data_IF_640430363060
#
_entry.id   IF_640430363060
#
_cell.length_a   1.000
_cell.length_b   1.000
_cell.length_c   1.000
_cell.angle_alpha   90.00
_cell.angle_beta   90.00
_cell.angle_gamma   90.00
#
_symmetry.space_group_name_H-M   'P 1'
#
loop_
_entity.id
_entity.type
_entity.pdbx_description
1 polymer ?
#
# COMPACT_ATOMS: atom_id res chain seq x y z
N UNK A 1 30.85 0.60 15.97
CA UNK A 1 30.76 0.63 15.13
C UNK A 1 29.20 0.30 15.25
N UNK A 2 28.87 -0.53 15.85
CA UNK A 2 27.95 -1.18 15.38
C UNK A 2 26.65 -0.43 16.25
N UNK A 3 26.93 1.05 16.77
CA UNK A 3 25.67 1.22 17.06
C UNK A 3 24.61 1.85 15.81
N UNK A 4 25.37 2.48 14.64
CA UNK A 4 24.91 2.79 14.31
C UNK A 4 23.60 1.99 13.65
N UNK A 5 24.22 0.45 13.71
CA UNK A 5 23.08 -0.24 12.78
C UNK A 5 21.75 -0.28 13.93
N UNK A 6 22.02 -0.23 15.13
CA UNK A 6 20.50 -0.57 16.17
C UNK A 6 19.80 0.74 15.61
N UNK A 7 20.78 1.95 15.44
CA UNK A 7 19.98 2.87 14.77
C UNK A 7 18.87 3.02 13.70
N UNK A 8 19.75 2.74 12.97
CA UNK A 8 18.91 2.21 11.39
C UNK A 8 17.91 1.15 11.57
N UNK A 9 18.20 0.38 12.46
CA UNK A 9 17.50 -0.69 12.44
C UNK A 9 15.71 -0.48 12.56
N UNK A 10 15.68 0.62 13.82
CA UNK A 10 14.46 0.75 14.73
C UNK A 10 13.72 1.26 13.98
N UNK A 11 13.58 2.54 13.01
CA UNK A 11 12.68 3.21 12.83
C UNK A 11 11.93 3.12 11.71
N UNK A 12 11.99 1.84 11.05
CA UNK A 12 11.22 1.66 10.13
C UNK A 12 10.92 0.39 10.28
N UNK A 13 11.00 -0.76 11.36
CA UNK A 13 10.54 -1.75 11.17
C UNK A 13 9.45 -2.51 10.80
N UNK A 14 8.22 -1.31 10.93
CA UNK A 14 7.17 -1.93 10.14
C UNK A 14 6.97 -1.70 8.88
N UNK A 15 7.58 -1.00 8.60
CA UNK A 15 7.54 -0.29 6.97
C UNK A 15 7.98 -1.42 6.44
N UNK A 16 9.56 -1.84 6.80
CA UNK A 16 10.33 -2.76 6.21
C UNK A 16 10.13 -3.94 6.22
N UNK A 17 9.36 -4.39 7.37
CA UNK A 17 8.54 -5.63 7.01
C UNK A 17 7.42 -5.87 6.05
N UNK A 18 6.76 -4.81 5.89
CA UNK A 18 5.44 -4.85 4.98
C UNK A 18 5.91 -4.71 3.42
N UNK A 19 6.95 -4.52 3.43
CA UNK A 19 7.95 -4.11 2.50
C UNK A 19 8.71 -5.63 1.70
N UNK A 20 8.91 -6.44 2.90
CA UNK A 20 9.10 -7.39 2.22
C UNK A 20 8.31 -8.59 1.92
N UNK A 21 7.02 -8.59 2.86
CA UNK A 21 5.52 -9.17 2.61
C UNK A 21 5.28 -8.97 1.13
N UNK A 22 5.78 -7.94 0.83
CA UNK A 22 4.94 -7.20 -0.72
C UNK A 22 5.81 -8.06 -1.60
N UNK A 23 7.14 -8.12 -1.13
CA UNK A 23 7.94 -8.93 -2.61
C UNK A 23 7.41 -10.67 -2.46
N UNK A 24 7.61 -11.22 -1.07
CA UNK A 24 7.19 -12.63 -1.04
C UNK A 24 6.32 -12.99 -1.33
N UNK A 25 5.39 -11.94 -1.57
CA UNK A 25 3.73 -12.55 -1.75
C UNK A 25 3.94 -12.18 -3.67
N UNK A 26 4.31 -11.64 -4.10
CA UNK A 26 4.58 -11.55 -5.41
C UNK A 26 3.66 -9.97 -6.01
N UNK A 27 3.94 -9.06 -5.29
CA UNK A 27 2.98 -7.88 -5.42
C UNK A 27 4.16 -7.22 -6.18
N UNK A 28 3.66 -6.80 -7.27
CA UNK A 28 4.30 -5.80 -8.21
C UNK A 28 3.51 -4.18 -8.80
N UNK A 29 2.75 -4.29 -7.99
CA UNK A 29 2.01 -2.46 -8.36
C UNK A 29 1.44 -2.12 -7.03
N UNK A 30 2.03 -0.89 -7.02
CA UNK A 30 1.58 -0.05 -5.35
C UNK A 30 1.20 1.11 -5.47
N UNK A 31 0.07 1.62 -5.79
CA UNK A 31 -1.37 2.35 -5.59
C UNK A 31 -1.05 3.32 -4.14
N UNK A 32 -0.88 4.15 -4.15
CA UNK A 32 -1.09 5.01 -3.24
C UNK A 32 -2.20 6.28 -3.55
N UNK A 33 -2.19 7.12 -2.75
CA UNK A 33 -2.66 8.61 -2.15
C UNK A 33 -1.53 9.00 -1.18
N UNK A 34 -0.96 10.08 -1.57
CA UNK A 34 -0.05 10.40 -0.48
C UNK A 34 -0.27 10.52 0.67
N UNK A 35 0.49 10.23 2.00
CA UNK A 35 -0.20 9.82 3.32
C UNK A 35 1.24 9.75 3.79
N UNK A 36 1.43 11.01 5.54
CA UNK A 36 2.29 10.82 6.17
C UNK A 36 2.53 9.42 7.10
N UNK A 37 1.46 8.44 7.23
CA UNK A 37 1.37 7.53 7.48
C UNK A 37 2.33 6.60 6.96
N UNK A 38 2.10 7.08 5.46
CA UNK A 38 2.94 5.61 4.94
C UNK A 38 4.01 5.89 4.07
N UNK A 39 4.43 7.37 4.73
CA UNK A 39 5.50 7.92 3.97
C UNK A 39 6.54 6.93 3.71
N UNK A 40 7.11 6.07 5.35
CA UNK A 40 8.36 5.26 5.06
C UNK A 40 8.30 3.73 4.14
N UNK A 41 6.94 3.73 4.20
CA UNK A 41 6.48 2.40 3.35
C UNK A 41 6.53 2.64 1.45
N UNK A 42 5.54 4.11 1.58
CA UNK A 42 5.74 4.67 -0.10
C UNK A 42 7.78 4.57 -0.67
N UNK A 43 8.40 5.40 0.45
CA UNK A 43 9.47 5.84 -0.26
C UNK A 43 10.63 4.18 -0.39
N UNK A 44 10.03 3.30 0.45
CA UNK A 44 10.81 1.89 0.37
C UNK A 44 10.41 1.46 -1.10
N UNK A 45 9.41 1.51 -1.33
CA UNK A 45 8.14 1.20 -2.56
C UNK A 45 8.79 1.27 -3.77
N UNK A 46 8.73 3.13 -4.01
CA UNK A 46 9.45 4.02 -5.49
C UNK A 46 10.59 3.73 -5.33
N UNK A 47 11.48 3.14 -4.45
CA UNK A 47 13.29 2.87 -4.78
C UNK A 47 13.42 1.49 -4.87
N UNK A 48 12.07 0.74 -5.28
CA UNK A 48 12.92 -0.79 -5.55
C UNK A 48 11.43 -0.47 -7.21
N UNK A 49 12.87 -0.94 -7.75
CA UNK A 49 12.84 -1.30 -9.27
C UNK A 49 12.22 -2.44 -9.77
N UNK A 50 11.84 -3.76 -9.06
CA UNK A 50 10.74 -4.35 -8.77
C UNK A 50 9.01 -3.94 -8.68
N UNK A 51 9.10 -2.77 -8.18
CA UNK A 51 8.16 -2.35 -8.02
C UNK A 51 7.12 -1.35 -8.86
N UNK A 52 6.09 -1.27 -9.03
CA UNK A 52 5.64 -0.23 -9.95
C UNK A 52 4.32 0.59 -8.98
N UNK A 53 5.35 2.42 -8.95
CA UNK A 53 4.32 2.50 -8.13
C UNK A 53 3.52 3.98 -8.74
N UNK A 54 2.59 3.75 -8.38
CA UNK A 54 1.20 4.82 -9.07
C UNK A 54 0.57 5.62 -8.03
N UNK A 55 0.95 7.09 -7.89
CA UNK A 55 0.24 8.03 -7.47
C UNK A 55 -0.97 8.07 -7.75
N UNK A 56 -2.18 8.46 -7.25
CA UNK A 56 -3.55 8.51 -7.32
C UNK A 56 -3.94 9.35 -6.79
N UNK A 57 -5.03 10.54 -7.48
CA UNK A 57 -5.97 11.59 -7.05
C UNK A 57 -6.72 10.94 -5.80
N UNK A 58 -7.90 10.00 -6.04
CA UNK A 58 -8.47 9.79 -4.91
C UNK A 58 -8.27 8.03 -4.75
N UNK A 59 -8.72 7.61 -3.72
CA UNK A 59 -8.55 6.31 -3.26
C UNK A 59 -9.17 5.24 -4.55
N UNK A 60 -10.53 5.50 -4.37
CA UNK A 60 -11.11 4.45 -5.40
C UNK A 60 -10.78 4.25 -7.10
N UNK A 61 -9.51 5.14 -7.23
CA UNK A 61 -8.79 5.06 -8.74
C UNK A 61 -8.09 3.51 -8.54
N UNK A 62 -7.56 3.63 -7.00
CA UNK A 62 -6.74 2.19 -7.08
C UNK A 62 -7.96 0.94 -6.71
N UNK A 63 -8.80 1.15 -6.30
CA UNK A 63 -9.39 -0.16 -6.32
C UNK A 63 -9.04 -0.36 -8.11
N UNK A 64 -9.96 0.56 -8.59
CA UNK A 64 -10.08 0.26 -10.39
C UNK A 64 -8.76 -0.41 -10.55
N UNK A 65 -7.25 0.57 -10.19
CA UNK A 65 -6.18 -0.23 -11.09
C UNK A 65 -5.98 -1.48 -10.07
N UNK A 66 -5.83 -1.50 -9.43
CA UNK A 66 -5.98 -2.91 -8.68
C UNK A 66 -6.80 -4.43 -9.44
N UNK A 67 -7.80 -4.06 -9.82
CA UNK A 67 -8.71 -5.04 -10.76
C UNK A 67 -8.28 -5.26 -11.78
N UNK A 68 -7.91 -4.03 -12.34
CA UNK A 68 -7.34 -4.58 -13.88
C UNK A 68 -5.88 -4.67 -13.67
N UNK A 69 -5.28 -4.65 -12.57
CA UNK A 69 -4.11 -5.58 -11.96
C UNK A 69 -4.02 -7.04 -12.30
N UNK A 70 -4.81 -7.35 -11.37
CA UNK A 70 -4.99 -8.62 -11.15
C UNK A 70 -6.08 -9.32 -12.37
N UNK A 71 -6.61 -8.79 -13.18
CA UNK A 71 -7.22 -8.95 -14.76
C UNK A 71 -6.45 -9.60 -15.37
N UNK A 72 -5.14 -8.25 -15.31
CA UNK A 72 -4.31 -8.75 -16.44
C UNK A 72 -2.87 -9.73 -15.64
N UNK A 73 -2.89 -10.24 -14.48
CA UNK A 73 -2.25 -11.32 -14.01
C UNK A 73 -0.99 -10.83 -13.00
N UNK A 74 -1.31 -9.54 -12.59
CA UNK A 74 -0.54 -9.15 -11.57
C UNK A 74 -1.47 -8.86 -10.27
N UNK A 75 -0.30 -8.73 -8.90
CA UNK A 75 -0.83 -8.71 -7.63
C UNK A 75 -0.80 -7.33 -7.64
N UNK A 76 -1.82 -6.68 -6.86
CA UNK A 76 -1.87 -5.08 -6.42
C UNK A 76 -1.62 -4.82 -4.76
N UNK A 77 -1.50 -3.84 -4.29
CA UNK A 77 -1.64 -3.01 -3.32
C UNK A 77 -2.02 -1.69 -3.91
N UNK A 78 -3.22 -1.36 -2.57
CA UNK A 78 -3.58 -0.15 -2.36
C UNK A 78 -3.23 0.80 -0.90
N UNK A 79 -2.27 1.36 -0.71
CA UNK A 79 -2.31 2.40 0.48
C UNK A 79 -2.84 3.67 0.67
N UNK A 80 -3.30 3.37 2.01
CA UNK A 80 -4.70 4.86 2.26
C UNK A 80 -4.45 4.46 3.53
N UNK A 81 -5.11 6.02 3.72
CA UNK A 81 -5.67 6.34 5.14
C UNK A 81 -6.82 5.86 5.11
N UNK A 82 -7.18 5.68 6.77
CA UNK A 82 -8.67 5.07 6.95
C UNK A 82 -9.60 6.24 6.32
N UNK A 83 -9.57 7.44 6.44
CA UNK A 83 -10.55 8.29 6.12
C UNK A 83 -10.89 8.42 4.03
N UNK A 84 -9.81 7.69 3.44
CA UNK A 84 -9.94 7.44 1.95
C UNK A 84 -10.59 6.00 2.04
N UNK A 85 -11.02 5.27 3.28
CA UNK A 85 -12.10 3.81 2.84
C UNK A 85 -13.46 4.68 2.62
N UNK A 86 -14.05 5.41 3.07
CA UNK A 86 -15.60 5.71 2.38
C UNK A 86 -15.77 6.06 0.95
N UNK A 87 -14.63 6.95 0.12
CA UNK A 87 -14.01 6.82 -1.07
C UNK A 87 -14.33 5.45 -1.77
N UNK A 88 -14.55 4.63 -1.74
CA UNK A 88 -13.71 3.70 -1.91
C UNK A 88 -15.13 2.00 -1.91
N UNK A 89 -15.99 3.19 -1.45
CA UNK A 89 -17.20 2.08 -0.67
C UNK A 89 -18.02 1.54 -1.90
N UNK A 90 -18.36 2.22 -3.38
CA UNK A 90 -19.19 2.09 -4.27
C UNK A 90 -18.18 0.88 -5.35
N UNK A 91 -16.87 1.46 -4.85
CA UNK A 91 -16.18 0.61 -5.79
C UNK A 91 -16.09 -0.67 -5.60
N UNK A 92 -15.93 -1.06 -3.84
CA UNK A 92 -15.91 -2.40 -3.42
C UNK A 92 -17.03 -3.32 -4.06
N UNK A 93 -18.02 -2.94 -4.18
CA UNK A 93 -18.79 -3.52 -4.86
C UNK A 93 -18.71 -4.37 -5.93
N UNK A 94 -17.48 -4.23 -6.82
CA UNK A 94 -17.56 -4.63 -7.75
C UNK A 94 -16.29 -5.55 -7.03
N UNK A 95 -15.80 -5.48 -6.88
CA UNK A 95 -14.52 -6.03 -6.11
C UNK A 95 -15.66 -7.48 -4.91
N UNK A 96 -16.35 -7.17 -4.66
CA UNK A 96 -17.25 -8.16 -4.22
C UNK A 96 -18.18 -8.72 -5.54
N UNK A 97 -18.46 -8.39 -6.60
CA UNK A 97 -19.75 -9.08 -7.40
C UNK A 97 -18.93 -9.84 -8.01
N UNK A 98 -17.61 -9.22 -8.46
CA UNK A 98 -16.70 -10.19 -10.02
C UNK A 98 -15.45 -10.90 -9.00
N UNK A 99 -15.95 -11.14 -7.92
CA UNK A 99 -15.10 -11.66 -6.93
C UNK A 99 -13.29 -11.64 -6.98
N UNK A 100 -12.67 -10.10 -6.84
CA UNK A 100 -11.80 -9.80 -7.02
C UNK A 100 -11.01 -10.37 -6.20
N UNK A 101 -9.96 -10.17 -5.86
CA UNK A 101 -8.70 -10.19 -4.58
C UNK A 101 -8.55 -8.87 -4.49
N UNK A 102 -8.67 -8.22 -3.17
CA UNK A 102 -8.46 -7.16 -3.19
C UNK A 102 -7.56 -6.42 -1.90
N UNK A 103 -6.12 -6.12 -1.98
CA UNK A 103 -5.04 -5.90 -0.41
C UNK A 103 -4.99 -4.53 -0.88
N UNK A 104 -4.79 -4.44 0.33
CA UNK A 104 -4.76 -2.48 0.84
C UNK A 104 -4.59 -2.94 2.30
N UNK A 105 -3.58 -1.90 2.34
CA UNK A 105 -2.73 -1.29 4.03
C UNK A 105 -3.08 -0.10 4.12
N UNK A 106 -4.72 -0.30 5.21
CA UNK A 106 -4.53 1.10 5.84
C UNK A 106 -4.10 2.18 6.97
N UNK A 107 -3.48 3.33 7.20
CA UNK A 107 -3.59 3.97 8.27
C UNK A 107 -4.59 4.10 9.26
N UNK A 108 -4.33 4.18 10.20
CA UNK A 108 -5.23 4.33 11.16
C UNK A 108 -5.41 6.34 11.40
N UNK A 109 -6.78 7.06 11.54
CA UNK A 109 -6.37 8.46 11.70
C UNK A 109 -7.43 8.30 13.17
N UNK A 110 -6.87 9.49 14.43
CA UNK A 110 -7.49 9.11 14.99
C UNK A 110 -6.87 8.51 16.78
N UNK A 111 -5.84 7.36 16.23
CA UNK A 111 -5.17 6.56 17.23
C UNK A 111 -4.25 7.58 17.98
N UNK A 112 -4.07 7.08 19.33
CA UNK A 112 -3.57 7.71 20.06
C UNK A 112 -2.19 7.71 19.35
N UNK A 113 -1.13 9.02 19.73
CA UNK A 113 0.10 9.14 19.31
C UNK A 113 -0.12 9.66 17.44
N UNK A 114 -0.97 9.73 16.75
CA UNK A 114 -0.94 10.20 15.45
C UNK A 114 -1.12 11.35 15.41
#
# INVERSE_FOLDING_TARGET
MEPKKEKTREPQTWANRIHEVFKSHGITQVSYVPDAGHSRLIQLCRDDHDLRTVVLTTEEEGVALATGAWLGGQRSVLLMQSSGVGNCINMFSMVRECRIPFFTVITMRGEKGE
#
